data_IF_802160822236
#
_entry.id   IF_802160822236
#
_cell.length_a   1.000
_cell.length_b   1.000
_cell.length_c   1.000
_cell.angle_alpha   90.00
_cell.angle_beta   90.00
_cell.angle_gamma   90.00
#
_symmetry.space_group_name_H-M   'P 1'
#
loop_
_entity.id
_entity.type
_entity.pdbx_description
1 polymer ?
#
# COMPACT_ATOMS: atom_id res chain seq x y z
N UNK A 1 -74.34 51.71 13.59
CA UNK A 1 -74.90 50.61 12.64
C UNK A 1 -73.53 49.73 11.77
N UNK A 2 -73.32 49.14 10.99
CA UNK A 2 -72.36 48.50 10.18
C UNK A 2 -71.85 49.90 8.99
N UNK A 3 -70.92 49.68 8.05
CA UNK A 3 -69.35 48.48 8.02
C UNK A 3 -68.62 49.47 7.99
N UNK A 4 -67.50 49.36 7.10
CA UNK A 4 -66.98 47.83 6.59
C UNK A 4 -65.12 48.44 6.94
N UNK A 5 -64.41 46.88 6.30
CA UNK A 5 -62.69 47.56 6.11
C UNK A 5 -62.38 47.56 4.85
N UNK A 6 -61.57 47.54 4.14
CA UNK A 6 -60.09 46.95 4.02
C UNK A 6 -58.93 47.52 3.38
N UNK A 7 -57.71 47.44 3.56
CA UNK A 7 -56.33 47.48 4.38
C UNK A 7 -55.32 48.49 3.51
N UNK A 8 -54.12 48.28 4.10
CA UNK A 8 -53.33 48.36 3.36
C UNK A 8 -52.09 47.95 4.68
N UNK A 9 -51.14 47.10 3.90
CA UNK A 9 -49.96 46.22 4.36
C UNK A 9 -48.89 46.98 5.74
N UNK A 10 -48.80 46.07 6.28
CA UNK A 10 -48.18 45.80 7.39
C UNK A 10 -46.45 45.45 6.27
N UNK A 11 -45.37 46.06 6.19
CA UNK A 11 -44.13 46.05 5.40
C UNK A 11 -43.56 45.16 6.60
N UNK A 12 -43.87 43.68 6.43
CA UNK A 12 -42.78 43.08 7.37
C UNK A 12 -41.18 42.72 7.04
N UNK A 13 -40.34 43.67 7.86
CA UNK A 13 -39.32 43.62 7.82
C UNK A 13 -38.55 41.56 7.58
N UNK A 14 -37.75 41.29 6.74
CA UNK A 14 -37.52 40.08 6.47
C UNK A 14 -35.75 40.21 7.74
N UNK A 15 -35.79 39.22 8.24
CA UNK A 15 -34.77 39.40 9.30
C UNK A 15 -33.59 37.93 8.50
N UNK A 16 -32.82 38.58 7.98
CA UNK A 16 -31.81 37.08 7.16
C UNK A 16 -31.14 36.25 8.11
N UNK A 17 -31.56 35.14 7.58
CA UNK A 17 -31.02 33.93 8.62
C UNK A 17 -29.52 34.27 8.95
N UNK A 18 -29.11 33.94 10.23
CA UNK A 18 -27.70 33.64 10.47
C UNK A 18 -26.38 34.03 9.84
N UNK A 19 -26.24 35.33 10.02
CA UNK A 19 -24.93 35.78 10.30
C UNK A 19 -24.34 35.13 11.28
N UNK A 20 -23.72 33.77 11.15
CA UNK A 20 -22.52 33.46 11.99
C UNK A 20 -21.24 34.11 12.03
N UNK A 21 -21.12 34.50 13.13
CA UNK A 21 -20.11 35.60 13.51
C UNK A 21 -18.82 34.86 13.12
N UNK A 22 -17.92 35.55 12.46
CA UNK A 22 -16.66 34.55 11.69
C UNK A 22 -16.05 34.26 12.93
N UNK A 23 -15.01 32.95 13.03
CA UNK A 23 -14.29 32.43 14.10
C UNK A 23 -13.24 33.35 14.28
N UNK A 24 -12.90 33.85 16.30
CA UNK A 24 -11.63 34.76 16.31
C UNK A 24 -10.48 34.29 15.43
N UNK A 25 -9.60 34.57 15.41
CA UNK A 25 -8.53 34.78 15.11
C UNK A 25 -7.49 33.83 15.93
N UNK A 26 -7.50 33.66 16.66
CA UNK A 26 -7.22 32.91 18.49
C UNK A 26 -7.71 31.48 18.14
N UNK A 27 -8.92 30.91 18.15
CA UNK A 27 -9.43 30.03 17.79
C UNK A 27 -9.28 29.40 16.87
N UNK A 28 -8.84 29.83 15.59
CA UNK A 28 -8.92 29.50 14.16
C UNK A 28 -7.14 29.11 13.89
N UNK A 29 -6.24 29.65 14.73
CA UNK A 29 -4.89 29.50 15.34
C UNK A 29 -5.28 28.11 16.30
N UNK A 30 -6.09 28.10 16.99
CA UNK A 30 -6.05 26.50 17.63
C UNK A 30 -6.53 25.36 16.65
N UNK A 31 -7.60 25.73 15.90
CA UNK A 31 -7.66 24.96 14.81
C UNK A 31 -6.46 24.56 13.90
N UNK A 32 -5.50 25.27 13.45
CA UNK A 32 -4.65 24.78 12.42
C UNK A 32 -3.57 23.97 13.49
N UNK A 33 -3.34 24.58 14.70
CA UNK A 33 -2.58 23.85 15.46
C UNK A 33 -2.23 22.98 15.46
N UNK A 34 -4.12 22.09 16.05
CA UNK A 34 -4.00 20.75 16.04
C UNK A 34 -4.30 19.88 14.98
N UNK A 35 -4.02 20.80 13.43
CA UNK A 35 -4.04 20.12 12.47
C UNK A 35 -2.68 19.22 12.39
N UNK A 36 -2.15 20.63 12.32
CA UNK A 36 -0.27 20.63 12.97
C UNK A 36 0.40 19.51 13.30
N UNK A 37 -0.42 19.17 14.73
CA UNK A 37 -0.40 18.38 15.79
C UNK A 37 -0.61 16.21 15.14
N UNK A 38 -1.91 16.38 14.81
CA UNK A 38 -2.11 15.22 13.79
C UNK A 38 -1.80 14.98 13.33
N UNK A 39 -0.72 15.70 11.99
CA UNK A 39 0.18 15.72 10.90
C UNK A 39 1.52 15.02 11.64
N UNK A 40 1.54 15.89 12.84
CA UNK A 40 2.80 15.12 13.24
C UNK A 40 2.85 13.46 13.89
N UNK A 41 1.73 12.91 14.07
CA UNK A 41 1.32 11.78 13.88
C UNK A 41 1.37 10.70 13.38
N UNK A 42 0.63 11.16 12.09
CA UNK A 42 0.58 10.72 11.18
C UNK A 42 2.40 10.45 9.82
N UNK A 43 2.99 11.58 10.77
CA UNK A 43 4.74 11.66 10.09
C UNK A 43 5.08 10.48 10.92
N UNK A 44 4.98 10.58 12.51
CA UNK A 44 5.77 9.16 12.87
C UNK A 44 5.00 8.04 12.22
N UNK A 45 3.61 7.65 12.00
CA UNK A 45 3.13 6.41 11.33
C UNK A 45 3.64 6.16 10.12
N UNK A 46 4.22 7.48 9.46
CA UNK A 46 4.88 6.58 8.09
C UNK A 46 6.61 6.69 8.23
N UNK A 47 7.11 6.80 9.71
CA UNK A 47 8.41 6.77 9.33
C UNK A 47 8.16 5.49 10.56
N UNK A 48 7.42 4.80 11.08
CA UNK A 48 7.81 3.33 11.58
C UNK A 48 8.48 2.54 10.63
N UNK A 49 9.05 1.75 10.98
CA UNK A 49 10.40 0.95 10.28
C UNK A 49 9.75 -0.41 9.87
N UNK A 50 8.45 -0.98 10.40
CA UNK A 50 7.82 -1.71 9.47
C UNK A 50 7.40 -1.39 7.26
N UNK A 51 7.38 0.37 7.49
CA UNK A 51 6.82 0.84 6.36
C UNK A 51 8.61 1.24 5.54
N UNK A 52 8.83 1.79 6.53
CA UNK A 52 10.31 2.75 5.75
C UNK A 52 11.84 1.98 6.22
N UNK A 53 11.63 0.47 6.45
CA UNK A 53 13.13 0.01 6.04
C UNK A 53 12.86 -1.12 5.91
N UNK A 54 12.00 -2.25 6.22
CA UNK A 54 11.89 -3.99 5.97
C UNK A 54 10.72 -3.59 4.66
N UNK A 55 10.88 -4.98 3.58
CA UNK A 55 10.69 -4.61 2.80
C UNK A 55 9.72 -6.28 2.05
N UNK A 56 9.95 -7.01 2.71
CA UNK A 56 8.97 -8.01 2.82
C UNK A 56 8.87 -9.35 4.15
N UNK A 57 7.98 -8.24 4.67
CA UNK A 57 7.82 -9.09 6.12
C UNK A 57 6.24 -8.36 6.39
N UNK A 58 5.40 -9.04 6.96
CA UNK A 58 4.16 -8.81 8.01
C UNK A 58 3.35 -7.98 6.88
N UNK A 59 3.21 -8.16 5.19
CA UNK A 59 2.49 -7.46 4.21
C UNK A 59 1.14 -7.47 4.90
N UNK A 60 0.42 -7.89 6.30
CA UNK A 60 -1.04 -7.94 6.39
C UNK A 60 -0.54 -6.15 7.27
N UNK A 61 0.25 -6.63 7.98
CA UNK A 61 0.45 -5.05 8.66
C UNK A 61 0.80 -3.81 8.10
N UNK A 62 1.58 -4.41 7.14
CA UNK A 62 1.77 -3.16 6.16
C UNK A 62 1.16 -2.38 5.49
N UNK A 63 0.01 -2.79 4.82
CA UNK A 63 -0.97 -2.96 4.57
C UNK A 63 -2.14 -2.13 5.61
N UNK A 64 -2.62 -2.99 6.63
CA UNK A 64 -3.27 -2.25 7.98
C UNK A 64 -3.09 -1.05 7.98
N UNK A 65 -1.32 -0.60 8.13
CA UNK A 65 -1.13 0.37 8.86
C UNK A 65 -1.20 1.52 7.62
N UNK A 66 -0.97 1.21 6.76
CA UNK A 66 -0.95 2.13 5.41
C UNK A 66 -2.33 2.83 5.12
N UNK A 67 -3.27 1.44 5.26
CA UNK A 67 -4.42 1.90 4.91
C UNK A 67 -5.05 3.04 6.05
N UNK A 68 -5.05 2.35 7.36
CA UNK A 68 -5.24 3.45 8.92
C UNK A 68 -4.65 4.83 8.89
N UNK A 69 -3.39 4.97 8.09
CA UNK A 69 -2.58 6.29 7.49
C UNK A 69 -3.88 6.97 6.88
N UNK A 70 -4.04 6.24 5.60
CA UNK A 70 -4.57 7.09 4.26
C UNK A 70 -6.21 7.55 4.92
N UNK A 71 -6.85 6.63 6.27
CA UNK A 71 -7.94 7.56 6.66
C UNK A 71 -7.83 8.99 7.45
N UNK A 72 -6.41 8.60 8.28
CA UNK A 72 -6.43 9.86 8.45
C UNK A 72 -6.19 10.69 7.72
N UNK A 73 -5.37 10.87 6.73
CA UNK A 73 -4.74 11.51 5.62
C UNK A 73 -6.00 12.28 5.32
N UNK A 74 -7.44 11.28 4.70
CA UNK A 74 -8.48 11.83 4.01
C UNK A 74 -9.20 13.17 5.06
N UNK A 75 -9.51 12.41 6.71
CA UNK A 75 -10.02 13.40 7.12
C UNK A 75 -8.77 14.81 7.34
N UNK A 76 -7.80 14.44 7.47
CA UNK A 76 -6.74 15.49 7.57
C UNK A 76 -7.19 16.56 6.38
N UNK A 77 -7.15 16.40 5.03
CA UNK A 77 -7.94 16.79 3.88
C UNK A 77 -9.19 17.75 4.06
N UNK A 78 -9.93 17.03 4.93
CA UNK A 78 -11.47 17.80 5.16
C UNK A 78 -11.13 18.84 6.36
N UNK A 79 -10.31 18.23 7.33
CA UNK A 79 -9.84 19.70 8.43
C UNK A 79 -9.40 20.84 7.67
N UNK A 80 -8.37 20.58 6.68
CA UNK A 80 -7.50 21.41 5.82
C UNK A 80 -8.55 22.80 4.66
N UNK A 81 -9.79 21.88 4.04
CA UNK A 81 -10.34 22.25 2.90
C UNK A 81 -11.07 23.08 3.95
N UNK A 82 -12.00 22.66 5.44
CA UNK A 82 -12.29 23.70 5.90
C UNK A 82 -11.97 25.19 6.35
N UNK A 83 -10.54 24.73 7.02
CA UNK A 83 -9.48 25.94 7.20
C UNK A 83 -9.29 26.52 6.21
N UNK A 84 -8.86 26.45 4.88
CA UNK A 84 -8.75 27.19 3.98
C UNK A 84 -10.41 27.92 3.63
N UNK A 85 -11.23 27.32 3.59
CA UNK A 85 -13.07 28.09 3.41
C UNK A 85 -12.89 29.35 4.49
N UNK A 86 -12.78 28.97 6.14
CA UNK A 86 -12.38 30.28 6.60
C UNK A 86 -11.85 30.93 6.62
N UNK A 87 -10.20 30.79 6.23
CA UNK A 87 -9.08 32.08 6.10
C UNK A 87 -9.36 32.85 5.39
N UNK A 88 -10.66 33.53 4.45
CA UNK A 88 -11.05 34.79 4.12
C UNK A 88 -11.33 35.63 5.38
N UNK A 89 -12.69 35.30 5.67
CA UNK A 89 -13.73 35.96 6.94
C UNK A 89 -12.47 35.96 8.00
N UNK A 90 -11.51 35.14 8.28
CA UNK A 90 -11.16 35.28 9.71
C UNK A 90 -9.96 36.38 9.52
N UNK A 91 -9.43 36.73 8.11
CA UNK A 91 -8.39 37.36 8.04
C UNK A 91 -8.52 38.86 8.23
N UNK A 92 -10.26 39.14 7.47
CA UNK A 92 -10.34 40.47 7.61
C UNK A 92 -11.20 40.80 8.97
N UNK A 93 -11.11 39.87 9.94
CA UNK A 93 -11.58 40.22 11.58
C UNK A 93 -10.20 40.46 12.44
N UNK A 94 -9.03 39.76 11.82
CA UNK A 94 -7.85 40.12 12.33
C UNK A 94 -6.99 41.37 12.58
N UNK A 95 -6.12 41.52 13.47
CA UNK A 95 -5.40 42.36 13.58
C UNK A 95 -3.74 42.36 12.21
N UNK A 96 -2.99 43.24 11.92
CA UNK A 96 -2.14 42.94 11.37
C UNK A 96 -0.99 42.25 12.18
N UNK A 97 -0.42 41.99 13.15
CA UNK A 97 0.34 40.92 13.52
C UNK A 97 -0.24 39.59 13.51
N UNK A 98 -1.95 39.44 14.22
CA UNK A 98 -2.81 37.90 14.18
C UNK A 98 -2.60 37.97 12.49
N UNK A 99 -2.93 38.43 11.82
CA UNK A 99 -2.58 38.28 9.91
C UNK A 99 -1.54 37.74 9.72
N UNK A 100 -0.77 38.38 9.87
CA UNK A 100 0.91 37.47 9.65
C UNK A 100 0.82 36.10 10.20
N UNK A 101 0.76 36.17 11.44
CA UNK A 101 0.49 35.21 12.37
C UNK A 101 0.01 33.33 11.41
N UNK A 102 -1.50 33.98 11.20
CA UNK A 102 -2.31 33.22 10.63
C UNK A 102 -1.50 32.80 9.20
N UNK A 103 -1.10 33.59 8.41
CA UNK A 103 -0.65 33.24 7.03
C UNK A 103 0.66 32.03 6.78
N UNK A 104 2.12 32.71 8.17
CA UNK A 104 2.82 31.36 8.41
C UNK A 104 2.03 30.54 8.82
N UNK A 105 1.15 30.22 9.80
CA UNK A 105 1.21 28.59 10.08
C UNK A 105 0.50 28.18 9.04
N UNK A 106 -0.45 28.67 8.30
CA UNK A 106 -1.17 28.06 6.98
C UNK A 106 0.05 27.88 5.82
N UNK A 107 1.13 28.61 6.05
CA UNK A 107 2.01 28.26 5.38
C UNK A 107 2.82 27.19 5.06
N UNK A 108 3.44 27.06 6.72
CA UNK A 108 3.78 26.02 7.45
C UNK A 108 2.96 24.43 7.53
N UNK A 109 1.17 24.44 7.63
CA UNK A 109 0.46 23.79 7.19
C UNK A 109 0.34 22.93 6.14
N UNK A 110 0.44 23.78 5.17
CA UNK A 110 0.55 23.41 3.81
C UNK A 110 1.83 22.66 2.95
N UNK A 111 2.97 23.17 2.98
CA UNK A 111 4.14 22.54 3.51
C UNK A 111 4.38 21.07 4.09
N UNK A 112 3.91 21.02 5.05
CA UNK A 112 4.04 19.86 5.64
C UNK A 112 2.53 18.90 5.50
N UNK A 113 1.58 19.82 4.56
CA UNK A 113 0.40 18.50 4.33
C UNK A 113 1.09 17.93 2.60
N UNK A 114 1.80 18.72 2.22
CA UNK A 114 2.57 18.18 0.70
C UNK A 114 3.77 17.38 0.75
N UNK A 115 4.31 17.67 1.85
CA UNK A 115 4.97 16.84 2.53
C UNK A 115 4.64 15.49 2.91
N UNK A 116 3.85 14.99 3.67
CA UNK A 116 3.19 13.63 4.08
C UNK A 116 2.59 12.85 3.17
N UNK A 117 1.39 13.66 2.62
CA UNK A 117 1.27 13.00 1.10
C UNK A 117 2.35 12.57 0.37
N UNK A 118 3.52 13.16 0.18
CA UNK A 118 4.54 12.83 -0.22
C UNK A 118 5.14 11.31 0.18
N UNK A 119 5.25 11.57 1.23
CA UNK A 119 5.77 10.19 1.83
C UNK A 119 5.00 9.22 2.04
N UNK A 120 3.54 8.98 2.24
CA UNK A 120 2.46 8.40 1.94
C UNK A 120 2.79 7.77 0.27
N UNK A 121 2.34 8.33 -0.62
CA UNK A 121 2.59 8.18 -1.58
C UNK A 121 3.76 7.06 -2.15
N UNK A 122 5.01 7.33 -1.53
CA UNK A 122 6.46 7.05 -1.58
C UNK A 122 6.61 5.71 -1.03
N UNK A 123 5.53 5.52 0.38
CA UNK A 123 5.66 4.21 1.33
C UNK A 123 4.51 3.47 0.84
N UNK A 124 3.35 3.96 -0.28
CA UNK A 124 2.57 3.03 -1.03
C UNK A 124 2.85 1.99 -2.05
N UNK A 125 3.58 3.33 -2.93
CA UNK A 125 3.70 2.40 -4.15
C UNK A 125 5.31 1.94 -4.03
N UNK A 126 5.90 1.76 -2.75
CA UNK A 126 7.20 0.86 -2.30
C UNK A 126 6.38 -0.47 -2.15
N UNK A 127 5.14 -0.79 -1.51
CA UNK A 127 4.24 -1.65 -0.71
C UNK A 127 3.90 -2.51 -1.81
N UNK A 128 3.53 -1.61 -3.02
CA UNK A 128 2.44 -2.21 -3.85
C UNK A 128 2.98 -2.73 -5.05
N UNK A 129 4.62 -2.50 -5.19
CA UNK A 129 5.86 -3.18 -6.05
C UNK A 129 6.19 -4.20 -5.09
N UNK A 130 6.52 -4.04 -4.01
CA UNK A 130 7.23 -5.37 -3.29
C UNK A 130 6.02 -6.54 -3.49
N UNK A 131 4.97 -5.90 -2.97
CA UNK A 131 3.47 -6.86 -3.10
C UNK A 131 3.35 -7.01 -4.32
N UNK A 132 3.53 -6.67 -5.84
CA UNK A 132 3.58 -7.66 -7.04
C UNK A 132 4.81 -8.22 -7.51
N UNK A 133 5.61 -8.01 -6.75
CA UNK A 133 6.97 -8.93 -6.97
C UNK A 133 6.62 -9.94 -5.97
N UNK A 134 6.70 -9.91 -4.85
CA UNK A 134 5.93 -11.34 -4.20
C UNK A 134 5.13 -12.10 -4.66
N UNK A 135 4.00 -11.62 -5.49
CA UNK A 135 3.25 -12.46 -6.41
C UNK A 135 3.54 -12.65 -7.52
N UNK A 136 4.44 -11.96 -8.36
CA UNK A 136 5.13 -12.99 -8.94
C UNK A 136 6.18 -13.94 -9.03
N UNK A 137 6.82 -13.98 -7.87
CA UNK A 137 7.77 -14.65 -7.21
C UNK A 137 6.70 -15.81 -6.95
N UNK A 138 5.68 -15.51 -6.07
CA UNK A 138 5.06 -17.00 -5.94
C UNK A 138 4.09 -17.56 -7.08
N UNK A 139 4.04 -17.14 -8.20
CA UNK A 139 3.97 -17.52 -9.56
C UNK A 139 4.76 -18.52 -10.00
N UNK A 140 5.88 -18.40 -10.27
CA UNK A 140 7.41 -18.54 -10.87
C UNK A 140 7.66 -19.68 -9.91
N UNK A 141 7.05 -20.09 -9.03
CA UNK A 141 7.71 -20.79 -7.55
C UNK A 141 6.85 -21.81 -7.88
N UNK A 142 5.40 -21.48 -7.83
CA UNK A 142 4.24 -22.31 -8.43
C UNK A 142 4.17 -23.20 -9.70
N UNK A 143 4.79 -22.62 -10.63
CA UNK A 143 4.83 -23.29 -11.70
C UNK A 143 6.17 -24.39 -12.41
N UNK A 144 7.43 -23.78 -11.80
CA UNK A 144 8.29 -24.36 -11.24
C UNK A 144 7.73 -25.92 -10.30
N UNK A 145 7.16 -25.56 -9.26
CA UNK A 145 6.63 -26.61 -8.44
C UNK A 145 6.12 -27.90 -9.27
N UNK A 146 5.15 -27.41 -10.36
CA UNK A 146 4.39 -27.83 -10.90
C UNK A 146 4.84 -29.21 -12.40
N UNK A 147 6.43 -28.53 -12.93
CA UNK A 147 6.93 -29.21 -13.49
C UNK A 147 7.99 -29.77 -12.89
N UNK A 148 8.31 -29.76 -11.83
CA UNK A 148 8.74 -30.94 -10.92
C UNK A 148 8.20 -31.81 -11.15
N UNK A 149 6.91 -31.57 -10.44
CA UNK A 149 6.04 -32.73 -9.87
C UNK A 149 5.62 -33.43 -11.33
N UNK A 150 5.00 -33.14 -12.18
CA UNK A 150 4.53 -33.41 -13.60
C UNK A 150 6.18 -34.59 -14.33
N UNK A 151 7.56 -33.86 -14.21
CA UNK A 151 8.68 -34.33 -14.34
C UNK A 151 8.72 -36.21 -13.72
N UNK A 152 8.95 -36.00 -12.60
CA UNK A 152 8.72 -36.95 -11.17
C UNK A 152 7.63 -37.90 -11.26
N UNK A 153 6.65 -37.10 -11.91
CA UNK A 153 5.26 -38.50 -12.81
C UNK A 153 5.84 -39.14 -13.38
N UNK A 154 6.54 -38.28 -14.77
CA UNK A 154 7.12 -39.01 -15.83
C UNK A 154 7.98 -39.85 -15.50
N UNK A 155 8.92 -39.39 -14.94
CA UNK A 155 9.65 -40.33 -14.81
C UNK A 155 9.65 -41.85 -13.78
N UNK A 156 9.06 -41.55 -12.71
CA UNK A 156 8.07 -42.46 -11.69
C UNK A 156 7.50 -44.12 -13.06
N UNK A 157 6.83 -43.36 -14.07
CA UNK A 157 6.55 -44.22 -15.03
C UNK A 157 7.19 -44.87 -16.32
N UNK A 158 8.71 -44.78 -16.25
CA UNK A 158 9.45 -45.14 -16.41
C UNK A 158 10.09 -46.59 -15.53
N UNK A 159 9.33 -46.67 -14.37
CA UNK A 159 9.78 -48.37 -13.84
C UNK A 159 8.40 -49.61 -13.96
N UNK A 160 9.21 -50.47 -14.49
CA UNK A 160 8.48 -51.49 -15.20
C UNK A 160 7.81 -51.80 -14.37
N UNK A 161 6.54 -52.95 -13.83
CA UNK A 161 5.65 -53.93 -12.81
C UNK A 161 6.84 -54.74 -12.09
N UNK A 162 7.80 -55.38 -12.51
CA UNK A 162 8.84 -55.81 -11.66
C UNK A 162 9.74 -55.00 -11.07
N UNK A 163 9.92 -54.02 -11.07
CA UNK A 163 11.20 -53.06 -10.52
C UNK A 163 11.89 -52.76 -11.34
N UNK A 164 11.81 -53.29 -12.38
CA UNK A 164 13.52 -53.04 -13.50
C UNK A 164 12.91 -51.31 -14.09
N UNK A 165 14.20 -51.18 -14.89
CA UNK A 165 14.00 -49.60 -15.98
C UNK A 165 13.13 -50.17 -17.42
N UNK A 166 11.96 -49.52 -18.25
CA UNK A 166 11.93 -49.22 -19.16
C UNK A 166 12.76 -48.10 -19.89
N UNK A 167 13.78 -48.69 -20.70
CA UNK A 167 14.87 -47.82 -21.21
C UNK A 167 14.62 -47.32 -22.42
N UNK A 168 13.34 -47.61 -22.94
CA UNK A 168 12.35 -46.85 -24.54
C UNK A 168 12.05 -45.97 -23.73
N UNK A 169 10.82 -46.08 -23.24
CA UNK A 169 10.25 -45.30 -22.20
C UNK A 169 10.81 -44.10 -21.39
N UNK A 170 11.72 -44.78 -20.48
CA UNK A 170 12.91 -43.52 -20.05
C UNK A 170 13.79 -42.85 -21.21
N UNK A 171 14.23 -43.32 -22.09
CA UNK A 171 14.93 -42.33 -22.90
C UNK A 171 14.25 -41.44 -23.34
N UNK A 172 12.46 -42.05 -24.05
CA UNK A 172 11.18 -40.94 -24.35
C UNK A 172 11.10 -39.85 -24.07
N UNK A 173 10.86 -39.95 -22.44
CA UNK A 173 10.29 -39.58 -21.46
C UNK A 173 11.43 -37.92 -20.85
N UNK A 174 12.77 -38.71 -20.91
CA UNK A 174 13.91 -37.93 -21.01
C UNK A 174 14.37 -36.33 -21.97
N UNK A 175 13.51 -37.12 -23.45
CA UNK A 175 13.95 -36.10 -24.24
C UNK A 175 12.89 -35.23 -24.48
N UNK A 176 11.52 -35.74 -23.65
CA UNK A 176 10.24 -34.47 -23.67
C UNK A 176 10.87 -33.75 -22.54
N UNK A 177 11.90 -34.05 -21.39
CA UNK A 177 11.56 -33.09 -20.80
C UNK A 177 12.80 -31.94 -20.69
N UNK A 178 13.80 -32.68 -22.11
CA UNK A 178 14.70 -31.79 -22.64
C UNK A 178 14.38 -31.01 -23.17
N UNK A 179 13.03 -30.61 -24.10
CA UNK A 179 12.69 -30.76 -25.08
C UNK A 179 11.63 -28.93 -23.94
N UNK A 180 11.47 -29.36 -23.47
CA UNK A 180 10.49 -28.35 -22.25
C UNK A 180 11.82 -27.15 -21.56
N UNK A 181 12.52 -27.84 -21.30
CA UNK A 181 13.57 -27.23 -20.61
C UNK A 181 14.51 -26.37 -21.60
N UNK A 182 14.13 -26.60 -23.17
CA UNK A 182 14.60 -25.58 -24.08
C UNK A 182 15.94 -25.45 -24.09
N UNK A 183 16.54 -24.95 -25.58
CA UNK A 183 17.93 -24.62 -25.32
C UNK A 183 18.83 -23.46 -25.03
N UNK A 184 17.82 -22.48 -23.97
CA UNK A 184 17.61 -21.60 -23.03
C UNK A 184 17.13 -21.72 -21.49
N UNK A 185 18.13 -22.20 -20.34
CA UNK A 185 17.59 -22.59 -19.02
C UNK A 185 16.60 -21.82 -18.51
N UNK A 186 15.05 -21.55 -19.32
CA UNK A 186 14.12 -20.54 -18.58
C UNK A 186 13.84 -20.97 -17.22
N UNK A 187 13.69 -22.49 -17.26
CA UNK A 187 13.46 -23.08 -15.90
C UNK A 187 13.86 -23.30 -14.75
N UNK A 188 15.53 -23.16 -15.29
CA UNK A 188 16.60 -23.51 -14.23
C UNK A 188 17.12 -21.99 -13.66
N UNK A 189 17.07 -20.94 -14.76
CA UNK A 189 17.44 -18.88 -14.56
C UNK A 189 16.35 -18.87 -13.94
N UNK A 190 14.88 -19.04 -14.06
CA UNK A 190 13.95 -18.94 -13.23
C UNK A 190 14.41 -19.69 -11.46
N UNK A 191 14.48 -20.54 -11.36
CA UNK A 191 14.26 -21.35 -10.26
C UNK A 191 15.82 -20.70 -9.81
N UNK A 192 16.59 -20.04 -10.45
CA UNK A 192 17.89 -19.82 -9.58
C UNK A 192 18.11 -17.95 -9.25
N UNK A 193 17.45 -17.70 -10.06
CA UNK A 193 17.20 -16.11 -9.91
C UNK A 193 16.04 -15.93 -8.56
N UNK A 194 15.00 -17.06 -8.49
CA UNK A 194 14.13 -17.07 -7.43
C UNK A 194 14.47 -17.45 -5.86
N UNK A 195 15.62 -18.75 -6.12
CA UNK A 195 16.33 -19.04 -5.55
C UNK A 195 17.22 -18.06 -4.63
N UNK A 196 18.09 -17.12 -5.88
CA UNK A 196 19.21 -16.05 -5.38
C UNK A 196 18.39 -15.00 -4.47
N UNK A 197 17.31 -14.35 -5.05
CA UNK A 197 16.60 -13.23 -4.83
C UNK A 197 15.98 -13.94 -3.20
N UNK A 198 15.36 -15.36 -2.75
CA UNK A 198 15.03 -15.31 -1.71
C UNK A 198 16.64 -15.35 -0.49
N UNK A 199 17.52 -16.13 -1.08
CA UNK A 199 18.77 -15.79 -0.45
C UNK A 199 19.51 -14.82 0.26
N UNK A 200 19.13 -13.58 -0.20
CA UNK A 200 19.44 -12.09 -0.34
C UNK A 200 19.09 -11.09 0.45
N UNK A 201 17.46 -11.68 0.31
CA UNK A 201 16.34 -10.65 0.68
C UNK A 201 15.66 -11.10 1.73
N UNK A 202 15.18 -12.14 1.96
CA UNK A 202 13.87 -12.88 2.65
C UNK A 202 14.57 -13.38 3.94
N UNK A 203 15.71 -13.00 4.78
CA UNK A 203 15.95 -13.96 5.91
C UNK A 203 15.46 -14.04 7.13
N UNK A 204 14.14 -12.69 7.65
CA UNK A 204 14.20 -13.05 8.93
C UNK A 204 12.80 -14.03 9.49
N UNK A 205 11.63 -14.17 8.99
CA UNK A 205 10.81 -14.83 9.62
C UNK A 205 9.07 -15.23 8.71
N UNK A 206 8.74 -14.59 8.02
CA UNK A 206 7.78 -14.37 6.88
C UNK A 206 7.79 -15.59 5.92
N UNK A 207 8.88 -15.94 6.09
CA UNK A 207 9.13 -17.18 4.95
C UNK A 207 9.60 -18.24 5.13
N UNK A 208 8.77 -19.01 6.44
CA UNK A 208 9.39 -20.26 6.90
C UNK A 208 8.94 -21.39 5.53
N UNK A 209 7.90 -21.17 5.37
CA UNK A 209 7.31 -22.19 4.01
C UNK A 209 7.95 -22.20 2.47
N UNK A 210 8.86 -20.62 2.51
CA UNK A 210 9.37 -20.74 1.41
C UNK A 210 10.63 -20.97 1.34
N UNK A 211 11.20 -20.95 2.63
CA UNK A 211 12.83 -22.32 2.77
C UNK A 211 12.70 -23.52 2.57
N UNK A 212 11.24 -24.10 3.01
CA UNK A 212 10.63 -25.22 3.51
C UNK A 212 11.15 -25.93 1.69
N UNK A 213 10.30 -25.23 0.78
CA UNK A 213 9.77 -25.44 -0.44
C UNK A 213 11.08 -25.35 -1.02
N UNK A 214 11.79 -23.95 -1.16
CA UNK A 214 13.14 -24.24 -1.56
C UNK A 214 14.32 -25.37 -1.36
N UNK A 215 14.36 -25.79 -0.27
CA UNK A 215 15.25 -26.78 -0.06
C UNK A 215 14.77 -28.28 -0.68
N UNK A 216 13.27 -28.39 -0.63
CA UNK A 216 12.58 -29.12 -1.57
C UNK A 216 13.00 -29.33 -2.80
N UNK A 217 12.41 -27.84 -3.44
CA UNK A 217 13.22 -28.07 -5.06
C UNK A 217 14.68 -28.10 -5.25
N UNK A 218 15.71 -27.98 -4.51
CA UNK A 218 16.64 -27.75 -4.57
C UNK A 218 17.31 -29.63 -4.78
N UNK A 219 16.01 -30.47 -3.86
CA UNK A 219 16.84 -31.73 -3.45
C UNK A 219 16.47 -32.23 -4.66
N UNK A 220 14.93 -32.39 -5.26
CA UNK A 220 14.10 -32.57 -6.34
C UNK A 220 15.27 -32.53 -7.39
N UNK A 221 15.47 -31.25 -7.72
CA UNK A 221 16.34 -30.58 -8.88
C UNK A 221 18.11 -31.65 -9.00
N UNK A 222 18.46 -31.89 -7.87
CA UNK A 222 19.77 -33.07 -7.66
C UNK A 222 19.78 -33.72 -8.25
N UNK A 223 18.18 -34.67 -8.11
CA UNK A 223 17.61 -35.97 -7.64
C UNK A 223 17.63 -36.43 -9.29
N UNK A 224 16.86 -35.19 -10.07
CA UNK A 224 16.75 -34.94 -11.38
C UNK A 224 17.84 -35.08 -12.59
N UNK A 225 18.72 -34.59 -11.76
CA UNK A 225 20.48 -34.56 -12.68
C UNK A 225 21.34 -35.97 -12.22
N UNK A 226 20.73 -36.76 -11.94
CA UNK A 226 21.64 -38.38 -11.26
C UNK A 226 21.29 -39.04 -12.56
#
# INVERSE_FOLDING_TARGET
MNCKAVPNQQRTGQLAPGTRSPPLPTDYLVEINKVLLAMDDAELSLNAPELSTVVYEDFSFQEDSLKNIKDQLDKLGEQIAVIHEKQPDVILEASGPEAIQIRDTLTQLNAKWDRINRMYNDRKGHFDRAMEEWRQFHCDLNDLTQWITEAEELLAETLAPDGGLDLEKAGMHQQILLQELGPGDGIVMAFDNVLQKLLEDYGSDDTRNVKETTEYLKTSWINLKQ
#
